data_IF_552584195899
#
_entry.id   IF_552584195899
#
_cell.length_a   1.000
_cell.length_b   1.000
_cell.length_c   1.000
_cell.angle_alpha   90.00
_cell.angle_beta   90.00
_cell.angle_gamma   90.00
#
_symmetry.space_group_name_H-M   'P 1'
#
loop_
_entity.id
_entity.type
_entity.pdbx_description
1 polymer ?
#
# COMPACT_ATOMS: atom_id res chain seq x y z
N UNK A 1 -0.68 10.37 21.69
CA UNK A 1 0.69 10.76 21.86
C UNK A 1 0.98 11.64 20.48
N UNK A 2 1.90 12.54 20.32
CA UNK A 2 1.76 13.36 18.89
C UNK A 2 2.74 12.72 18.75
N UNK A 3 2.89 12.23 16.81
CA UNK A 3 3.69 11.46 16.01
C UNK A 3 4.76 12.81 15.91
N UNK A 4 6.31 12.40 16.09
CA UNK A 4 7.51 12.98 15.81
C UNK A 4 8.26 13.09 15.07
N UNK A 5 8.14 11.91 14.01
CA UNK A 5 9.29 11.25 13.16
C UNK A 5 9.42 9.80 13.68
N UNK A 6 9.90 8.91 12.43
CA UNK A 6 10.13 7.22 12.23
C UNK A 6 11.36 7.32 13.33
N UNK A 7 12.00 6.35 13.95
CA UNK A 7 13.51 6.21 14.77
C UNK A 7 14.72 5.74 14.13
N UNK A 8 15.49 6.20 14.00
CA UNK A 8 16.56 6.33 13.55
C UNK A 8 17.48 5.02 13.77
N UNK A 9 17.12 4.60 15.06
CA UNK A 9 16.91 3.15 16.36
C UNK A 9 16.58 2.40 15.66
N UNK A 10 15.13 2.55 14.93
CA UNK A 10 14.50 1.32 15.08
C UNK A 10 14.44 1.17 13.36
N UNK A 11 15.71 1.81 12.59
CA UNK A 11 15.96 1.57 10.95
C UNK A 11 17.13 0.69 11.55
N UNK A 12 17.91 1.20 12.68
CA UNK A 12 19.20 0.00 12.85
C UNK A 12 18.32 -1.28 13.43
N UNK A 13 17.76 -1.12 14.30
CA UNK A 13 16.85 -2.64 14.68
C UNK A 13 16.67 -3.36 13.53
N UNK A 14 15.78 -3.35 12.38
CA UNK A 14 15.38 -3.61 11.10
C UNK A 14 16.86 -4.02 9.93
N UNK A 15 17.56 -3.55 10.59
CA UNK A 15 19.20 -4.03 10.04
C UNK A 15 19.54 -5.46 10.66
N UNK A 16 19.37 -5.02 12.07
CA UNK A 16 20.06 -6.18 13.04
C UNK A 16 18.91 -7.12 12.83
N UNK A 17 17.59 -7.67 13.27
CA UNK A 17 16.81 -7.87 12.60
C UNK A 17 17.08 -8.99 11.35
N UNK A 18 17.21 -8.40 10.26
CA UNK A 18 17.54 -9.02 8.83
C UNK A 18 18.99 -10.05 8.85
N UNK A 19 19.88 -9.52 9.99
CA UNK A 19 20.98 -10.62 10.33
C UNK A 19 20.08 -11.92 10.93
N UNK A 20 19.70 -11.42 12.27
CA UNK A 20 19.55 -12.49 13.20
C UNK A 20 18.20 -12.75 13.35
N UNK A 21 17.45 -13.30 12.05
CA UNK A 21 16.35 -13.15 12.11
C UNK A 21 15.74 -14.28 12.99
N UNK A 22 15.53 -14.92 13.84
CA UNK A 22 15.22 -15.78 14.67
C UNK A 22 13.54 -15.47 16.09
N UNK A 23 13.65 -16.13 15.98
CA UNK A 23 11.94 -15.87 17.40
C UNK A 23 12.96 -15.56 18.93
N UNK A 24 13.79 -16.16 19.22
CA UNK A 24 14.70 -15.78 20.18
C UNK A 24 15.14 -14.37 19.94
N UNK A 25 15.86 -14.20 19.52
CA UNK A 25 16.46 -12.68 19.31
C UNK A 25 15.58 -11.90 18.87
N UNK A 26 14.48 -12.10 18.21
CA UNK A 26 13.00 -10.99 18.24
C UNK A 26 12.81 -10.66 19.92
N UNK A 27 12.33 -11.82 20.50
CA UNK A 27 12.05 -11.80 22.10
C UNK A 27 12.93 -10.94 23.00
N UNK A 28 13.76 -11.43 22.74
CA UNK A 28 15.18 -10.74 23.52
C UNK A 28 14.97 -8.88 23.61
N UNK A 29 14.89 -8.50 22.07
CA UNK A 29 15.10 -7.30 21.87
C UNK A 29 13.55 -6.62 21.17
N UNK A 30 12.40 -7.53 22.13
CA UNK A 30 10.91 -6.57 21.84
C UNK A 30 10.64 -5.39 22.16
N UNK A 31 11.63 -4.85 23.37
CA UNK A 31 11.27 -3.65 24.05
C UNK A 31 11.91 -2.91 23.00
N UNK A 32 12.68 -3.20 22.04
CA UNK A 32 13.37 -1.65 21.37
C UNK A 32 12.08 -1.90 19.66
N UNK A 33 11.66 -3.21 19.39
CA UNK A 33 10.81 -2.83 18.83
C UNK A 33 9.30 -2.15 18.73
N UNK A 34 9.39 -2.47 20.50
CA UNK A 34 7.94 -1.83 20.67
C UNK A 34 8.23 -0.32 20.76
N UNK A 35 9.48 0.19 21.40
CA UNK A 35 9.56 1.51 21.61
C UNK A 35 9.65 2.14 20.00
N UNK A 36 10.74 1.42 19.36
CA UNK A 36 11.14 2.38 18.15
C UNK A 36 10.66 2.02 16.89
N UNK A 37 9.83 1.42 16.94
CA UNK A 37 8.95 1.15 15.35
C UNK A 37 7.79 0.85 16.17
N UNK A 38 7.10 0.20 16.81
CA UNK A 38 5.76 0.21 16.88
C UNK A 38 5.20 0.93 17.44
N UNK A 39 5.19 1.42 18.31
CA UNK A 39 4.90 2.87 19.10
C UNK A 39 4.75 4.39 17.77
N UNK A 40 6.01 4.88 17.13
CA UNK A 40 5.98 5.92 16.13
C UNK A 40 4.86 5.48 15.09
N UNK A 41 4.85 4.19 14.51
CA UNK A 41 4.00 3.64 13.83
C UNK A 41 2.77 3.58 14.12
N UNK A 42 2.66 3.37 15.12
CA UNK A 42 0.82 3.73 16.01
C UNK A 42 0.67 4.96 16.11
N UNK A 43 1.16 5.70 16.40
CA UNK A 43 1.59 7.53 16.45
C UNK A 43 1.48 7.75 14.78
N UNK A 44 1.89 7.53 13.89
CA UNK A 44 1.58 7.85 12.47
C UNK A 44 0.66 7.72 11.95
N UNK A 45 -0.14 6.11 12.46
CA UNK A 45 -1.27 6.21 11.43
C UNK A 45 -2.20 6.77 12.34
N UNK A 46 -2.36 7.06 13.72
CA UNK A 46 -3.43 7.69 13.96
C UNK A 46 -3.47 9.35 13.20
N UNK A 47 -2.69 10.31 13.35
CA UNK A 47 -2.35 10.83 12.48
C UNK A 47 -2.46 11.06 10.96
N UNK A 48 -2.13 10.42 10.39
CA UNK A 48 -2.31 9.95 9.18
C UNK A 48 -3.55 10.10 8.50
N UNK A 49 -4.33 8.88 9.55
CA UNK A 49 -5.64 8.48 9.00
C UNK A 49 -6.37 9.79 9.39
N UNK A 50 -6.11 10.71 10.64
CA UNK A 50 -7.11 11.75 10.79
C UNK A 50 -6.92 12.70 9.71
N UNK A 51 -5.86 13.07 9.31
CA UNK A 51 -5.50 13.80 8.26
C UNK A 51 -5.86 13.50 6.83
N UNK A 52 -6.03 11.91 6.31
CA UNK A 52 -6.47 11.72 5.13
C UNK A 52 -7.96 11.72 5.25
N UNK A 53 -8.55 11.39 5.98
CA UNK A 53 -10.06 12.30 6.31
C UNK A 53 -10.55 13.60 5.50
N UNK A 54 -9.38 14.82 5.59
CA UNK A 54 -9.59 15.51 4.43
C UNK A 54 -9.66 15.25 3.04
N UNK A 55 -9.10 14.01 2.72
CA UNK A 55 -9.49 13.58 1.56
C UNK A 55 -10.20 12.73 1.29
N UNK A 56 -10.68 11.85 1.88
CA UNK A 56 -11.62 10.57 2.05
C UNK A 56 -11.84 10.52 2.98
N UNK A 57 -13.07 11.42 3.22
CA UNK A 57 -14.33 11.38 4.87
C UNK A 57 -14.37 9.88 5.08
N UNK A 58 -14.39 8.77 5.12
CA UNK A 58 -14.75 7.23 5.18
C UNK A 58 -14.18 6.63 4.82
N UNK A 59 -12.46 7.27 5.11
CA UNK A 59 -10.99 6.34 5.03
C UNK A 59 -11.04 5.65 6.49
N UNK A 60 -11.07 4.27 6.36
CA UNK A 60 -10.60 3.19 7.43
C UNK A 60 -9.29 2.98 8.20
N UNK A 61 -8.98 4.06 9.36
CA UNK A 61 -7.77 3.23 10.04
C UNK A 61 -8.11 2.45 11.53
N UNK A 62 -7.14 1.82 11.67
CA UNK A 62 -6.96 1.05 13.25
C UNK A 62 -5.33 1.62 13.82
N UNK A 63 -4.92 1.98 14.47
CA UNK A 63 -3.33 2.42 14.91
C UNK A 63 -3.10 1.03 15.94
N UNK A 64 -3.10 0.12 15.42
CA UNK A 64 -2.53 -1.04 16.07
C UNK A 64 -2.37 -2.48 14.97
N UNK A 65 -1.53 -2.95 15.75
CA UNK A 65 -1.26 -4.34 14.88
C UNK A 65 -2.29 -5.18 14.65
N UNK A 66 -2.51 -6.13 13.18
CA UNK A 66 -3.69 -6.06 12.39
C UNK A 66 -4.79 -5.77 12.21
N UNK A 67 -4.34 -4.34 12.74
CA UNK A 67 -5.51 -2.96 12.30
C UNK A 67 -4.80 -2.70 10.78
N UNK A 68 -4.21 -1.53 10.71
CA UNK A 68 -3.61 -0.33 9.60
C UNK A 68 -2.12 -0.95 10.03
N UNK A 69 -1.46 -1.07 11.46
CA UNK A 69 -0.10 -2.48 11.12
C UNK A 69 0.03 -3.65 10.74
N UNK A 70 0.57 -3.99 9.79
CA UNK A 70 1.01 -5.53 9.32
C UNK A 70 1.75 -5.68 10.53
N UNK A 71 1.32 -7.27 10.98
CA UNK A 71 2.33 -7.85 12.18
C UNK A 71 3.70 -8.07 11.76
N UNK A 72 4.88 -7.87 12.39
CA UNK A 72 5.95 -8.35 11.77
C UNK A 72 6.16 -10.11 11.53
N UNK A 73 5.65 -11.19 12.39
CA UNK A 73 5.17 -12.51 12.07
C UNK A 73 4.83 -12.75 10.44
N UNK A 74 5.74 -13.36 10.08
CA UNK A 74 5.81 -13.85 8.98
C UNK A 74 4.54 -15.22 8.59
N UNK A 75 3.54 -15.33 8.04
CA UNK A 75 3.16 -16.66 7.53
C UNK A 75 3.47 -17.43 6.72
N UNK A 76 4.84 -18.51 7.47
CA UNK A 76 5.56 -18.94 6.62
C UNK A 76 5.13 -20.81 6.08
N UNK A 77 4.03 -20.87 6.32
CA UNK A 77 3.49 -22.64 6.55
C UNK A 77 3.70 -23.06 4.58
N UNK A 78 3.11 -22.22 3.95
CA UNK A 78 3.96 -22.38 2.12
C UNK A 78 4.30 -21.54 1.63
N UNK A 79 5.76 -20.84 2.48
CA UNK A 79 6.93 -19.96 2.17
C UNK A 79 8.03 -20.99 1.75
N UNK A 80 8.82 -21.21 0.97
CA UNK A 80 9.82 -21.12 0.94
C UNK A 80 11.25 -20.97 1.55
N UNK A 81 11.14 -19.70 2.00
CA UNK A 81 11.95 -18.95 3.47
C UNK A 81 11.32 -18.67 4.75
N UNK A 82 11.51 -19.18 5.40
CA UNK A 82 11.40 -20.04 6.54
C UNK A 82 11.94 -18.34 7.68
N UNK A 83 12.59 -18.02 7.19
CA UNK A 83 12.21 -16.58 8.00
C UNK A 83 11.22 -16.32 9.29
N UNK A 84 11.21 -16.09 10.37
CA UNK A 84 9.94 -15.76 10.97
C UNK A 84 9.66 -14.69 11.04
N UNK A 85 10.23 -13.42 10.93
CA UNK A 85 10.26 -12.01 10.51
C UNK A 85 10.24 -11.59 9.66
N UNK A 86 9.17 -10.49 9.64
CA UNK A 86 9.30 -9.52 8.44
C UNK A 86 10.33 -8.32 8.43
N UNK A 87 11.04 -8.21 7.74
CA UNK A 87 12.34 -6.92 7.03
C UNK A 87 11.52 -5.56 7.13
N UNK A 88 9.90 -5.56 6.51
CA UNK A 88 9.70 -4.41 6.74
C UNK A 88 8.05 -3.94 7.57
N UNK A 89 8.26 -2.47 8.39
CA UNK A 89 7.06 -2.57 8.26
C UNK A 89 6.29 -1.74 7.63
N UNK A 90 4.58 -2.43 7.17
CA UNK A 90 3.90 -1.78 6.06
C UNK A 90 2.48 -1.25 7.02
N UNK A 91 2.11 0.20 6.65
CA UNK A 91 1.19 0.38 6.83
C UNK A 91 -0.13 0.72 5.90
N UNK A 92 -1.25 0.70 6.82
CA UNK A 92 -2.45 0.36 5.28
C UNK A 92 -3.52 1.35 5.70
N UNK A 93 -4.40 2.66 4.76
CA UNK A 93 -5.76 2.96 4.83
C UNK A 93 -6.45 2.53 3.93
N UNK A 94 -7.69 1.90 4.24
CA UNK A 94 -8.19 1.33 3.55
C UNK A 94 -9.39 1.79 3.50
N UNK A 95 -10.62 2.43 2.17
CA UNK A 95 -12.09 2.59 1.92
C UNK A 95 -12.63 1.05 1.60
N UNK A 96 -14.02 1.52 2.59
CA UNK A 96 -15.30 0.68 1.90
C UNK A 96 -15.20 -1.16 3.17
N UNK A 97 -16.21 -1.53 2.59
CA UNK A 97 -16.95 -2.77 3.43
C UNK A 97 -15.75 -4.01 3.65
N UNK A 98 -15.41 -4.38 2.16
CA UNK A 98 -14.72 -5.67 1.87
C UNK A 98 -13.00 -5.60 2.61
N UNK A 99 -12.97 -6.98 2.74
CA UNK A 99 -11.53 -7.42 3.61
C UNK A 99 -10.21 -6.29 3.18
N UNK A 100 -9.99 -5.74 3.58
CA UNK A 100 -9.08 -4.33 3.41
C UNK A 100 -7.79 -4.49 2.57
N UNK A 101 -7.51 -6.00 2.16
CA UNK A 101 -6.27 -6.50 0.84
C UNK A 101 -7.47 -6.22 -0.10
N UNK A 102 -8.62 -6.10 -0.41
CA UNK A 102 -8.90 -5.76 -1.88
C UNK A 102 -9.94 -5.16 -1.48
N UNK A 103 -9.93 -4.05 -0.96
CA UNK A 103 -10.18 -2.24 -0.94
C UNK A 103 -9.19 -1.45 -1.31
N UNK A 104 -9.61 -0.48 -1.84
CA UNK A 104 -8.83 0.46 -2.28
C UNK A 104 -8.14 0.99 -1.29
N UNK A 105 -6.81 1.68 -1.25
CA UNK A 105 -5.93 2.02 0.18
C UNK A 105 -4.89 2.55 -0.67
N UNK A 106 -4.05 3.56 0.91
CA UNK A 106 -3.32 4.50 0.29
C UNK A 106 -2.60 3.40 1.37
N UNK A 107 -1.25 3.10 1.10
CA UNK A 107 -0.25 1.95 2.02
C UNK A 107 1.10 2.82 1.84
N UNK A 108 1.85 2.09 2.54
CA UNK A 108 3.28 3.22 3.51
C UNK A 108 4.15 1.99 4.07
N UNK A 109 4.94 1.51 3.31
CA UNK A 109 6.05 0.72 3.93
C UNK A 109 7.15 1.59 4.02
N UNK A 110 8.09 0.97 5.48
CA UNK A 110 9.86 1.33 5.24
C UNK A 110 10.52 0.05 5.64
N UNK A 111 11.89 -0.22 5.47
CA UNK A 111 12.81 -1.33 5.45
C UNK A 111 14.01 -0.73 6.59
N UNK A 112 14.62 -1.69 5.92
CA UNK A 112 17.09 -1.07 6.63
C UNK A 112 16.74 -0.08 5.26
N UNK A 113 16.52 0.01 3.76
CA UNK A 113 17.09 0.70 2.95
C UNK A 113 16.43 2.09 2.50
N UNK A 114 15.42 1.88 2.74
CA UNK A 114 14.15 3.14 2.58
C UNK A 114 12.59 2.98 2.84
N UNK A 115 11.93 4.14 2.17
CA UNK A 115 9.99 3.86 2.59
C UNK A 115 9.71 4.23 1.09
N UNK A 116 8.85 3.20 0.56
CA UNK A 116 7.13 3.31 -0.49
C UNK A 116 6.14 3.41 0.31
N UNK A 117 5.34 4.22 -1.24
CA UNK A 117 4.22 4.59 -0.92
C UNK A 117 3.15 4.32 -2.00
N UNK A 118 2.40 4.07 -2.02
CA UNK A 118 1.01 4.05 -2.88
C UNK A 118 -0.49 3.68 -2.99
N UNK A 119 -0.71 4.28 -3.75
CA UNK A 119 -2.48 3.86 -4.07
C UNK A 119 -3.06 3.27 -4.39
N UNK A 120 -4.00 2.24 -3.97
CA UNK A 120 -4.91 1.44 -5.18
C UNK A 120 -4.80 0.05 -4.10
N UNK A 121 -4.66 -1.06 -5.39
CA UNK A 121 -4.94 -2.50 -4.96
C UNK A 121 -3.54 -3.27 -5.52
N UNK A 122 -2.80 -3.87 -4.40
CA UNK A 122 -1.84 -4.19 -4.98
C UNK A 122 -2.08 -5.72 -5.86
N UNK A 123 -2.73 -6.60 -5.65
CA UNK A 123 -3.42 -7.64 -6.17
C UNK A 123 -4.92 -7.96 -6.41
N UNK A 124 -5.06 -8.17 -7.25
CA UNK A 124 -6.95 -8.72 -7.42
C UNK A 124 -6.66 -10.10 -6.75
N UNK A 125 -7.55 -10.61 -6.17
CA UNK A 125 -8.46 -11.81 -6.12
C UNK A 125 -9.48 -11.84 -7.50
N UNK A 126 -9.57 -13.07 -7.82
CA UNK A 126 -10.55 -14.21 -8.90
C UNK A 126 -11.34 -13.01 -8.91
N UNK A 127 -12.58 -12.71 -7.74
CA UNK A 127 -13.58 -11.69 -8.18
C UNK A 127 -13.54 -10.74 -8.45
N UNK A 128 -12.59 -10.08 -7.96
CA UNK A 128 -12.26 -8.79 -8.21
C UNK A 128 -11.48 -8.36 -9.71
N UNK A 129 -10.90 -9.41 -10.02
CA UNK A 129 -9.87 -9.34 -11.38
C UNK A 129 -11.27 -9.18 -12.11
N UNK A 130 -12.29 -9.63 -11.80
CA UNK A 130 -13.44 -10.09 -12.86
C UNK A 130 -13.98 -8.78 -12.91
N UNK A 131 -14.30 -8.27 -11.89
CA UNK A 131 -14.73 -6.55 -11.70
C UNK A 131 -14.31 -5.94 -12.27
N UNK A 132 -12.78 -5.62 -12.18
CA UNK A 132 -12.23 -4.90 -12.40
C UNK A 132 -12.20 -5.11 -14.33
N UNK A 133 -12.22 -6.35 -14.53
CA UNK A 133 -12.10 -6.42 -16.58
C UNK A 133 -13.34 -6.13 -16.76
N UNK A 134 -14.45 -6.67 -16.43
CA UNK A 134 -15.31 -5.92 -16.68
C UNK A 134 -15.99 -4.25 -16.50
N UNK A 135 -15.57 -3.91 -15.83
CA UNK A 135 -15.46 -2.26 -15.43
C UNK A 135 -14.42 -1.57 -16.32
N UNK A 136 -13.31 -1.84 -16.88
CA UNK A 136 -12.96 -1.33 -17.69
C UNK A 136 -13.25 -1.74 -19.35
N UNK A 137 -13.91 -2.48 -19.34
CA UNK A 137 -14.80 -3.01 -20.58
C UNK A 137 -15.61 -1.66 -20.73
N UNK A 138 -16.00 -1.38 -20.35
CA UNK A 138 -16.33 0.28 -20.33
C UNK A 138 -16.03 1.33 -20.63
N UNK A 139 -15.77 2.20 -21.79
CA UNK A 139 -15.33 3.16 -22.90
C UNK A 139 -14.39 4.20 -21.81
N UNK A 140 -15.78 4.67 -21.51
CA UNK A 140 -15.58 5.77 -19.87
C UNK A 140 -14.71 5.18 -18.85
N UNK A 141 -14.70 4.50 -18.24
CA UNK A 141 -13.68 3.97 -17.36
C UNK A 141 -12.55 4.07 -17.72
N UNK A 142 -12.10 3.22 -18.71
CA UNK A 142 -10.53 2.69 -19.66
C UNK A 142 -10.15 3.99 -20.16
N UNK A 143 -10.76 4.84 -20.01
CA UNK A 143 -10.30 6.21 -20.44
C UNK A 143 -10.03 7.01 -19.42
N UNK A 144 -10.89 7.11 -18.72
CA UNK A 144 -10.48 7.97 -17.19
C UNK A 144 -9.63 6.85 -16.71
N UNK A 145 -9.58 5.59 -16.25
CA UNK A 145 -8.01 5.34 -16.03
C UNK A 145 -6.63 5.58 -16.38
N UNK A 146 -6.96 5.45 -18.18
CA UNK A 146 -6.07 5.91 -18.73
C UNK A 146 -5.27 7.12 -18.82
N UNK A 147 -5.83 8.63 -18.69
CA UNK A 147 -6.10 9.19 -18.04
C UNK A 147 -5.11 9.88 -16.74
N UNK A 148 -6.12 9.34 -15.65
CA UNK A 148 -5.35 9.22 -14.30
C UNK A 148 -4.13 8.33 -14.60
N UNK A 149 -3.52 7.35 -14.69
CA UNK A 149 -2.42 7.08 -14.99
C UNK A 149 -1.33 7.84 -15.73
N UNK A 150 -1.69 8.33 -16.83
CA UNK A 150 -1.23 9.57 -17.78
C UNK A 150 -0.41 10.22 -16.74
N UNK A 151 -1.23 10.90 -16.09
CA UNK A 151 -1.06 12.04 -15.39
C UNK A 151 0.02 11.59 -13.83
N UNK A 152 0.05 10.29 -13.64
CA UNK A 152 0.48 10.41 -12.39
C UNK A 152 1.88 9.89 -13.01
N UNK A 153 2.09 9.25 -14.16
CA UNK A 153 3.50 8.90 -14.89
C UNK A 153 4.00 10.33 -15.13
N UNK A 154 3.30 11.39 -15.09
CA UNK A 154 3.90 13.18 -15.63
C UNK A 154 4.40 12.82 -14.63
N UNK A 155 4.10 13.25 -13.28
CA UNK A 155 3.94 13.60 -11.85
C UNK A 155 5.70 12.59 -11.42
N UNK A 156 6.20 11.60 -12.30
CA UNK A 156 6.77 10.68 -11.71
C UNK A 156 6.79 9.73 -10.96
N UNK A 157 5.69 8.99 -10.78
CA UNK A 157 5.05 8.08 -10.17
C UNK A 157 5.34 6.83 -11.04
N UNK A 158 5.01 5.64 -9.89
CA UNK A 158 5.80 4.06 -11.05
C UNK A 158 4.08 3.46 -11.04
N UNK A 159 3.99 2.64 -12.45
CA UNK A 159 2.77 1.97 -12.06
C UNK A 159 3.80 0.04 -12.11
N UNK A 160 3.03 -0.36 -11.37
CA UNK A 160 3.16 -1.92 -11.35
C UNK A 160 3.30 -2.59 -12.89
N UNK A 161 4.27 -3.65 -13.37
CA UNK A 161 4.15 -3.77 -14.40
C UNK A 161 3.17 -5.38 -14.87
N UNK A 162 2.75 -5.18 -15.77
CA UNK A 162 1.45 -6.25 -15.98
C UNK A 162 1.77 -7.81 -16.20
N UNK A 163 0.67 -7.93 -15.04
CA UNK A 163 0.97 -9.63 -14.46
C UNK A 163 0.75 -10.65 -15.82
N UNK A 164 -0.33 -10.16 -16.79
CA UNK A 164 -0.72 -11.08 -18.03
C UNK A 164 0.04 -11.17 -19.04
N UNK A 165 0.18 -11.81 -19.87
CA UNK A 165 0.96 -12.04 -21.09
C UNK A 165 0.09 -11.70 -22.36
N UNK A 166 -1.14 -12.29 -22.02
CA UNK A 166 -2.19 -12.76 -22.94
C UNK A 166 -2.95 -11.63 -22.69
N UNK A 167 -4.00 -10.61 -23.69
CA UNK A 167 -5.19 -9.85 -23.68
C UNK A 167 -6.13 -11.25 -23.65
N UNK A 168 -7.53 -10.95 -22.52
CA UNK A 168 -8.23 -11.89 -21.75
C UNK A 168 -8.56 -11.85 -23.11
N UNK A 169 -9.92 -12.89 -23.00
CA UNK A 169 -11.09 -13.11 -23.91
C UNK A 169 -12.25 -12.09 -23.93
N UNK A 170 -12.48 -11.32 -24.47
CA UNK A 170 -13.56 -10.63 -24.84
C UNK A 170 -13.33 -9.34 -24.77
N UNK A 171 -11.72 -9.01 -25.29
CA UNK A 171 -10.64 -7.79 -25.41
C UNK A 171 -10.73 -7.79 -27.01
N UNK A 172 -10.75 -6.84 -27.27
CA UNK A 172 -10.15 -6.32 -28.51
C UNK A 172 -8.64 -6.00 -28.68
N UNK A 173 -7.44 -6.72 -29.19
CA UNK A 173 -5.91 -6.62 -29.15
C UNK A 173 -5.59 -5.15 -29.35
N UNK A 174 -6.82 -4.81 -30.49
CA UNK A 174 -6.78 -3.56 -31.32
C UNK A 174 -7.30 -2.20 -30.57
N UNK A 175 -7.90 -2.41 -29.44
CA UNK A 175 -7.84 -1.20 -28.39
C UNK A 175 -6.83 -0.23 -27.95
N UNK A 176 -7.46 0.93 -27.87
CA UNK A 176 -6.17 1.83 -27.87
C UNK A 176 -5.75 1.40 -26.18
N UNK A 177 -6.48 1.10 -24.85
CA UNK A 177 -6.77 1.10 -23.53
C UNK A 177 -6.33 -0.77 -23.01
N UNK A 178 -6.55 -1.30 -24.35
CA UNK A 178 -5.83 -3.01 -24.03
C UNK A 178 -5.22 -3.34 -23.31
N UNK A 179 -4.18 -3.05 -23.03
CA UNK A 179 -2.62 -2.92 -21.80
C UNK A 179 -3.20 -3.07 -20.36
N UNK A 180 -4.38 -2.04 -20.22
CA UNK A 180 -5.22 -2.30 -18.68
C UNK A 180 -6.07 -3.66 -18.66
N UNK A 181 -6.42 -4.33 -19.59
CA UNK A 181 -7.11 -5.57 -19.30
C UNK A 181 -5.57 -6.69 -18.79
N UNK A 182 -4.20 -6.59 -19.02
CA UNK A 182 -3.43 -7.31 -18.62
C UNK A 182 -2.57 -7.28 -17.01
N UNK A 183 -3.45 -6.10 -16.45
CA UNK A 183 -3.24 -5.72 -14.91
C UNK A 183 -3.83 -7.11 -13.94
N UNK A 184 -3.33 -7.70 -13.34
CA UNK A 184 -3.62 -8.11 -12.27
C UNK A 184 -3.65 -7.01 -10.60
N UNK A 185 -3.48 -6.20 -11.02
CA UNK A 185 -2.90 -4.96 -10.03
C UNK A 185 -3.32 -3.84 -10.08
N UNK A 186 -3.51 -2.60 -9.34
CA UNK A 186 -4.34 -1.14 -10.25
C UNK A 186 -3.77 -0.43 -8.63
N UNK A 187 -1.83 0.17 -8.89
CA UNK A 187 -1.99 1.12 -7.58
C UNK A 187 -0.78 1.79 -8.19
N UNK A 188 -0.49 3.32 -8.06
CA UNK A 188 0.66 3.88 -8.39
C UNK A 188 1.73 3.34 -6.81
N UNK A 189 2.83 3.96 -7.01
CA UNK A 189 3.94 4.30 -6.35
C UNK A 189 5.12 5.12 -6.77
N UNK A 190 5.44 5.27 -5.04
CA UNK A 190 7.23 6.43 -5.57
C UNK A 190 7.71 5.41 -4.32
N UNK A 191 9.21 5.55 -4.27
CA UNK A 191 10.23 5.09 -3.01
C UNK A 191 10.99 6.02 -3.32
N UNK A 192 11.74 6.24 -1.75
CA UNK A 192 12.03 7.19 -1.70
C UNK A 192 13.28 6.59 -0.65
N UNK A 193 14.62 6.87 -0.69
CA UNK A 193 15.46 6.72 0.53
C UNK A 193 15.37 7.54 1.58
N UNK A 194 16.24 7.04 2.92
CA UNK A 194 15.84 8.02 4.13
C UNK A 194 16.47 9.12 4.38
N UNK A 195 16.05 9.83 4.54
CA UNK A 195 16.33 11.71 4.83
C UNK A 195 15.95 11.98 6.18
N UNK A 196 16.23 13.28 6.21
CA UNK A 196 15.69 14.15 7.47
C UNK A 196 14.16 14.33 7.87
N UNK A 197 13.56 14.41 6.64
CA UNK A 197 12.04 14.09 7.02
C UNK A 197 11.41 13.25 7.19
N UNK A 198 12.06 12.16 6.81
CA UNK A 198 11.63 10.71 7.47
C UNK A 198 11.19 10.40 8.82
N UNK A 199 12.69 11.07 9.75
CA UNK A 199 12.69 11.19 11.10
C UNK A 199 12.37 12.51 11.88
N UNK A 200 11.43 13.11 10.91
CA UNK A 200 11.00 14.29 11.44
C UNK A 200 9.04 14.37 11.56
N UNK A 201 8.53 15.31 12.27
CA UNK A 201 7.00 15.30 11.47
C UNK A 201 6.48 15.63 10.25
N UNK A 202 7.46 16.28 9.39
CA UNK A 202 7.30 16.46 8.25
C UNK A 202 7.04 15.37 7.23
N UNK A 203 7.53 14.10 7.68
CA UNK A 203 6.80 12.97 6.74
C UNK A 203 5.58 13.15 6.92
N UNK A 204 4.76 13.60 7.84
CA UNK A 204 3.08 13.61 7.43
C UNK A 204 2.61 14.18 6.22
N UNK A 205 3.27 15.67 6.29
CA UNK A 205 2.80 16.27 5.44
C UNK A 205 3.43 16.07 3.69
N UNK A 206 4.27 15.19 3.33
CA UNK A 206 5.06 14.38 2.59
C UNK A 206 4.15 13.58 1.82
N UNK A 207 3.61 12.54 2.88
CA UNK A 207 2.90 11.41 2.76
C UNK A 207 1.58 11.40 2.28
N UNK A 208 0.65 12.47 3.31
CA UNK A 208 0.06 13.44 2.67
C UNK A 208 -0.30 14.19 1.20
N UNK A 209 0.22 14.56 0.83
CA UNK A 209 0.73 15.37 -0.73
C UNK A 209 1.04 14.09 -1.68
N UNK A 210 1.74 13.83 -1.63
CA UNK A 210 1.39 12.20 -2.13
C UNK A 210 -0.07 11.17 -2.60
N UNK A 211 -0.01 11.17 -1.63
CA UNK A 211 -1.57 10.47 -1.08
C UNK A 211 -2.58 11.27 -2.42
N UNK A 212 -2.35 12.71 -1.49
CA UNK A 212 -3.30 13.71 -2.25
C UNK A 212 -2.96 13.50 -3.77
N UNK A 213 -1.92 13.77 -4.41
CA UNK A 213 -1.50 13.37 -5.79
C UNK A 213 -2.25 12.19 -6.32
N UNK A 214 -2.17 10.99 -5.73
CA UNK A 214 -2.81 9.34 -6.18
C UNK A 214 -4.71 9.56 -6.06
N UNK A 215 -5.09 10.06 -5.19
CA UNK A 215 -6.32 10.05 -4.92
C UNK A 215 -7.72 10.10 -5.34
N UNK A 216 -7.04 10.47 -7.15
CA UNK A 216 -8.01 9.99 -8.13
C UNK A 216 -8.15 8.61 -8.72
N UNK A 217 -6.43 8.25 -8.47
CA UNK A 217 -6.59 6.52 -9.07
C UNK A 217 -7.24 5.89 -7.63
N UNK A 218 -6.87 6.46 -6.28
CA UNK A 218 -7.73 5.11 -5.22
C UNK A 218 -9.45 5.25 -5.50
N UNK A 219 -9.88 6.97 -5.55
CA UNK A 219 -11.30 6.96 -5.59
C UNK A 219 -11.81 5.93 -6.85
N UNK A 220 -10.79 5.91 -8.25
CA UNK A 220 -11.23 5.08 -9.30
C UNK A 220 -11.47 3.77 -9.12
N UNK A 221 -10.66 3.07 -8.01
CA UNK A 221 -10.11 1.74 -8.07
C UNK A 221 -11.25 1.09 -6.43
N UNK A 222 -11.94 2.45 -5.69
CA UNK A 222 -12.73 2.35 -4.85
C UNK A 222 -13.96 2.32 -5.40
N UNK A 223 -14.41 3.09 -6.35
CA UNK A 223 -15.77 2.89 -7.51
C UNK A 223 -15.85 1.71 -8.03
N UNK A 224 -15.00 1.37 -8.75
CA UNK A 224 -14.81 -0.01 -9.71
C UNK A 224 -14.91 -1.06 -7.75
N UNK A 225 -14.44 -1.33 -6.82
CA UNK A 225 -14.68 -1.89 -5.93
C UNK A 225 -16.18 -2.00 -5.60
N UNK A 226 -17.23 -0.80 -6.13
CA UNK A 226 -18.38 -0.74 -5.28
C UNK A 226 -19.31 -1.90 -5.80
N UNK A 227 -18.85 -2.07 -8.01
CA UNK A 227 -19.40 -2.87 -8.52
C UNK A 227 -19.40 -4.18 -8.04
N UNK A 228 -18.74 -4.59 -7.24
CA UNK A 228 -17.91 -6.45 -7.43
C UNK A 228 -19.45 -7.02 -6.53
N UNK A 229 -19.94 -8.01 -7.46
CA UNK A 229 -21.03 -8.35 -6.45
C UNK A 229 -20.44 -9.52 -5.84
N UNK A 230 -20.35 -9.53 -4.09
CA UNK A 230 -19.87 -10.26 -3.60
C UNK A 230 -20.91 -11.81 -3.72
N UNK A 231 -19.89 -13.11 -4.20
CA UNK A 231 -20.70 -14.07 -4.16
C UNK A 231 -20.21 -15.00 -2.96
#
# INVERSE_FOLDING_TARGET
>A
MQFNGFSKKGIEFLKELGQNNSKVWFEDHRHIWEKTILTPSTDFVKEMGETLQILVPTIHFKPKVAGSLFRIYRDIRFSNDKTPMKSKIGLLFWQGQAHRMQSSSFYMHYDKDGYFISAGIRNFKPPLLKTYREYIHHKKHSNSLHSILEDLKNKGYHLPEPKYKRVPQGFNKDDENVYLSLQGSMYAYIEFPFDEIFFSEEIIDRVFKIYEDMSELQQWVYEMTLTCKET
#
